data_IF_628737729208
#
_entry.id   IF_628737729208
#
_cell.length_a   1.000
_cell.length_b   1.000
_cell.length_c   1.000
_cell.angle_alpha   90.00
_cell.angle_beta   90.00
_cell.angle_gamma   90.00
#
_symmetry.space_group_name_H-M   'P 1'
#
loop_
_entity.id
_entity.type
_entity.pdbx_description
1 polymer ?
#
# COMPACT_ATOMS: atom_id res chain seq x y z
N UNK A 1 -13.02 18.86 13.98
CA UNK A 1 -13.22 18.66 12.66
C UNK A 1 -12.16 17.64 12.12
N UNK A 2 -12.53 16.48 11.43
CA UNK A 2 -11.66 15.46 11.01
C UNK A 2 -10.51 15.93 10.42
N UNK A 3 -9.73 15.87 9.98
CA UNK A 3 -8.38 16.19 8.78
C UNK A 3 -9.13 15.29 7.53
N UNK A 4 -8.57 16.49 6.48
CA UNK A 4 -8.92 15.18 5.28
C UNK A 4 -7.65 14.75 5.20
N UNK A 5 -7.03 13.99 4.34
CA UNK A 5 -6.26 13.21 4.02
C UNK A 5 -5.76 12.65 2.71
N UNK A 6 -5.05 12.38 2.38
CA UNK A 6 -4.70 11.56 0.88
C UNK A 6 -5.51 11.84 -0.37
N UNK A 7 -6.23 12.93 -0.62
CA UNK A 7 -6.42 13.41 -1.74
C UNK A 7 -6.76 12.77 -2.72
N UNK A 8 -5.33 12.23 -3.09
CA UNK A 8 -5.19 11.49 -4.67
C UNK A 8 -5.99 9.99 -4.38
N UNK A 9 -6.11 9.98 -3.39
CA UNK A 9 -7.03 8.36 -2.69
C UNK A 9 -8.38 8.17 -3.56
N UNK A 10 -8.77 9.53 -4.14
CA UNK A 10 -10.04 9.67 -4.76
C UNK A 10 -11.36 9.23 -3.75
N UNK A 11 -11.03 9.47 -2.15
CA UNK A 11 -11.88 8.97 -1.58
C UNK A 11 -13.36 9.56 -1.41
N UNK A 12 -13.30 11.00 -1.18
CA UNK A 12 -14.60 11.85 -1.78
C UNK A 12 -15.48 12.02 -2.80
N UNK A 13 -15.05 11.38 -4.23
CA UNK A 13 -15.23 11.05 -4.99
C UNK A 13 -16.10 9.12 -4.85
N UNK A 14 -15.84 8.62 -3.95
CA UNK A 14 -16.42 7.09 -4.17
C UNK A 14 -17.71 7.14 -3.29
N UNK A 15 -18.79 6.24 -3.71
CA UNK A 15 -19.93 6.21 -3.37
C UNK A 15 -19.83 5.20 -2.52
N UNK A 16 -21.07 5.12 -1.61
CA UNK A 16 -21.51 3.83 -0.32
C UNK A 16 -22.45 3.13 -0.83
N UNK A 17 -21.74 1.61 -0.69
CA UNK A 17 -22.92 0.62 -0.75
C UNK A 17 -23.88 0.57 0.81
N UNK A 18 -25.01 -0.23 0.81
CA UNK A 18 -26.29 -0.03 1.83
C UNK A 18 -25.31 -0.75 3.22
N UNK A 19 -24.40 -1.56 2.70
CA UNK A 19 -22.95 -2.55 3.52
C UNK A 19 -22.07 -1.36 4.43
N UNK A 20 -21.77 -0.51 3.45
CA UNK A 20 -20.71 0.88 3.80
C UNK A 20 -19.47 0.36 2.88
N UNK A 21 -19.62 -0.42 2.04
CA UNK A 21 -18.38 -0.44 0.90
C UNK A 21 -18.62 0.78 -0.08
N UNK A 22 -16.88 0.42 -0.36
CA UNK A 22 -16.45 1.93 -1.31
C UNK A 22 -17.55 1.29 -3.02
N UNK A 23 -17.83 2.07 -3.35
CA UNK A 23 -18.11 1.80 -4.79
C UNK A 23 -17.81 2.66 -5.77
N UNK A 24 -17.29 1.96 -6.86
CA UNK A 24 -16.88 3.52 -7.95
C UNK A 24 -17.59 3.86 -8.70
N UNK A 25 -17.19 5.50 -8.89
CA UNK A 25 -18.49 6.56 -9.66
C UNK A 25 -17.37 7.06 -10.21
N UNK A 26 -18.11 7.73 -11.54
CA UNK A 26 -17.91 8.31 -12.90
C UNK A 26 -16.43 9.12 -12.12
N UNK A 27 -16.68 10.13 -11.21
CA UNK A 27 -15.63 10.83 -11.01
C UNK A 27 -14.65 10.30 -10.43
N UNK A 28 -14.82 9.14 -9.87
CA UNK A 28 -13.24 8.20 -9.36
C UNK A 28 -12.95 7.63 -10.38
N UNK A 29 -13.39 7.01 -11.67
CA UNK A 29 -12.78 6.47 -12.58
C UNK A 29 -12.10 7.44 -13.72
N UNK A 30 -12.46 8.97 -13.38
CA UNK A 30 -12.15 9.85 -14.60
C UNK A 30 -10.73 10.31 -14.01
N UNK A 31 -10.40 10.64 -12.65
CA UNK A 31 -8.98 10.65 -12.10
C UNK A 31 -8.04 9.95 -12.61
N UNK A 32 -7.65 8.48 -12.98
CA UNK A 32 -6.92 7.99 -13.77
C UNK A 32 -6.29 8.54 -15.02
N UNK A 33 -7.93 9.16 -15.45
CA UNK A 33 -7.10 10.10 -17.07
C UNK A 33 -6.56 11.16 -16.84
N UNK A 34 -6.28 11.42 -15.82
CA UNK A 34 -5.52 12.77 -15.50
C UNK A 34 -3.60 12.53 -14.92
N UNK A 35 -3.48 11.08 -14.71
CA UNK A 35 -2.38 10.42 -14.74
C UNK A 35 -1.64 10.85 -16.28
N UNK A 36 -0.03 10.76 -16.13
CA UNK A 36 0.69 10.92 -17.27
C UNK A 36 0.66 9.93 -17.81
N UNK A 37 0.90 8.33 -17.38
CA UNK A 37 0.42 7.19 -18.49
C UNK A 37 -0.44 7.10 -19.47
N UNK A 38 -2.02 8.22 -19.24
CA UNK A 38 -2.62 8.21 -19.64
C UNK A 38 -3.42 9.47 -20.33
N UNK A 39 -2.82 10.46 -19.51
CA UNK A 39 -2.91 11.73 -20.65
C UNK A 39 -2.19 11.73 -22.09
N UNK A 40 -2.97 11.65 -23.22
CA UNK A 40 -2.29 12.27 -24.19
C UNK A 40 -1.32 13.19 -24.46
N UNK A 41 -0.33 12.85 -25.11
CA UNK A 41 0.54 14.17 -25.27
C UNK A 41 0.37 14.81 -26.10
N UNK A 42 0.97 15.92 -26.42
CA UNK A 42 0.70 17.10 -27.74
C UNK A 42 1.10 16.27 -28.74
N UNK A 43 1.70 15.57 -29.37
CA UNK A 43 2.05 14.89 -30.45
C UNK A 43 1.25 13.21 -30.58
N UNK A 44 0.16 13.03 -29.49
CA UNK A 44 -0.46 12.10 -29.15
C UNK A 44 -1.17 11.85 -30.99
N UNK A 45 -1.85 11.11 -31.48
CA UNK A 45 -3.14 10.74 -32.46
C UNK A 45 -4.03 11.08 -31.93
N UNK A 46 -4.85 11.13 -33.39
CA UNK A 46 -6.32 11.89 -33.19
C UNK A 46 -7.33 10.73 -32.66
N UNK A 47 -6.99 9.09 -32.58
CA UNK A 47 -7.49 8.07 -32.32
C UNK A 47 -6.87 8.16 -30.72
N UNK A 48 -6.07 8.31 -30.29
CA UNK A 48 -5.52 8.42 -29.34
C UNK A 48 -6.39 9.28 -28.00
N UNK A 49 -6.62 10.65 -28.71
CA UNK A 49 -7.37 11.97 -27.93
C UNK A 49 -8.56 11.84 -28.40
N UNK A 50 -9.14 11.03 -28.97
CA UNK A 50 -10.65 10.73 -29.34
C UNK A 50 -11.11 9.54 -27.82
N UNK A 51 -9.90 8.81 -28.19
CA UNK A 51 -10.09 7.86 -27.03
C UNK A 51 -10.29 8.34 -25.48
N UNK A 52 -9.34 9.00 -25.17
CA UNK A 52 -9.70 9.89 -23.83
C UNK A 52 -10.46 10.83 -23.86
N UNK A 53 -11.09 11.71 -24.55
CA UNK A 53 -12.30 12.81 -24.45
C UNK A 53 -13.56 11.54 -23.93
N UNK A 54 -13.70 10.68 -25.02
CA UNK A 54 -15.29 9.82 -25.06
C UNK A 54 -14.48 8.66 -23.81
N UNK A 55 -14.23 8.44 -22.63
CA UNK A 55 -13.88 8.33 -21.64
C UNK A 55 -13.85 9.09 -20.53
N UNK A 56 -13.08 10.62 -20.64
CA UNK A 56 -13.55 11.80 -19.36
C UNK A 56 -14.80 12.04 -19.69
N UNK A 57 -15.86 11.86 -20.95
CA UNK A 57 -17.30 12.63 -21.05
C UNK A 57 -17.92 10.98 -20.17
N UNK A 58 -17.42 10.11 -20.45
CA UNK A 58 -18.17 8.64 -19.89
C UNK A 58 -17.45 7.88 -19.64
N UNK A 59 -16.99 8.00 -18.16
CA UNK A 59 -15.83 6.87 -17.56
C UNK A 59 -16.23 5.06 -17.74
N UNK A 60 -17.15 4.99 -17.47
CA UNK A 60 -17.91 3.60 -17.45
C UNK A 60 -18.36 2.87 -18.94
N UNK A 61 -17.99 4.11 -20.09
CA UNK A 61 -18.05 3.06 -21.43
C UNK A 61 -17.34 2.06 -21.86
N UNK A 62 -17.84 0.84 -22.02
CA UNK A 62 -17.63 -0.26 -22.98
C UNK A 62 -17.00 0.25 -23.92
N UNK A 63 -15.67 -0.31 -24.09
CA UNK A 63 -14.97 -0.27 -25.80
C UNK A 63 -14.51 -1.70 -26.03
N UNK A 64 -14.82 -1.66 -27.60
CA UNK A 64 -14.30 -2.80 -28.27
C UNK A 64 -12.75 -2.57 -28.54
N UNK A 65 -12.68 -4.00 -29.00
CA UNK A 65 -11.21 -4.16 -28.98
C UNK A 65 -10.60 -3.53 -29.84
N UNK A 66 -11.44 -2.53 -31.33
CA UNK A 66 -11.11 -2.10 -32.20
C UNK A 66 -11.27 -0.43 -32.07
N UNK A 67 -11.35 -0.66 -30.78
CA UNK A 67 -11.26 1.09 -30.28
C UNK A 67 -9.43 1.28 -29.64
N UNK A 68 -9.37 0.10 -29.31
CA UNK A 68 -7.54 0.30 -28.61
C UNK A 68 -7.01 -0.26 -29.89
N UNK A 69 -7.34 -0.88 -30.83
CA UNK A 69 -6.41 -1.49 -31.88
C UNK A 69 -6.03 -0.09 -32.80
N UNK A 70 -7.18 1.02 -32.81
CA UNK A 70 -7.38 2.19 -33.57
C UNK A 70 -6.05 3.22 -33.50
N UNK A 71 -5.87 2.80 -31.90
CA UNK A 71 -4.78 4.16 -31.32
C UNK A 71 -3.58 3.64 -32.20
N UNK A 72 -3.17 4.58 -32.46
CA UNK A 72 -1.53 4.55 -33.34
C UNK A 72 -0.36 4.30 -32.70
N UNK A 73 -0.11 4.83 -31.00
CA UNK A 73 1.00 4.34 -30.52
C UNK A 73 1.13 3.43 -29.93
N UNK A 74 1.68 2.11 -29.88
CA UNK A 74 1.83 1.06 -29.40
C UNK A 74 1.86 0.97 -27.53
N UNK A 75 2.84 2.08 -27.05
CA UNK A 75 3.13 2.18 -25.56
C UNK A 75 1.75 2.32 -25.14
N UNK A 76 1.23 3.91 -25.66
CA UNK A 76 0.07 3.99 -25.32
C UNK A 76 -1.29 3.22 -25.44
N UNK A 77 -1.45 2.63 -26.40
CA UNK A 77 -1.93 1.55 -26.57
C UNK A 77 -1.77 0.14 -25.12
N UNK A 78 -0.58 0.12 -25.09
CA UNK A 78 -0.64 -1.05 -23.75
C UNK A 78 -1.10 -0.34 -22.54
N UNK A 79 -0.47 0.81 -22.08
CA UNK A 79 -1.29 1.85 -21.30
C UNK A 79 -2.64 1.57 -20.72
N UNK A 80 -3.36 1.98 -21.75
CA UNK A 80 -4.95 2.22 -21.98
C UNK A 80 -5.49 0.72 -21.88
N UNK A 81 -4.94 -0.72 -22.50
CA UNK A 81 -4.67 -1.93 -22.08
C UNK A 81 -5.26 -2.24 -20.50
N UNK A 82 -4.10 -1.55 -19.56
CA UNK A 82 -3.85 -2.31 -18.02
C UNK A 82 -5.45 -1.47 -18.03
N UNK A 83 -5.05 0.23 -18.22
CA UNK A 83 -6.07 1.03 -17.32
C UNK A 83 -7.46 0.36 -17.49
N UNK A 84 -7.80 -0.18 -18.69
CA UNK A 84 -9.21 -1.14 -19.43
C UNK A 84 -9.42 -1.87 -18.88
N UNK A 85 -8.48 -2.50 -18.12
CA UNK A 85 -8.33 -4.02 -17.77
C UNK A 85 -8.82 -3.87 -16.35
N UNK A 86 -8.18 -2.42 -15.26
CA UNK A 86 -8.38 -2.34 -14.19
C UNK A 86 -9.97 -1.81 -13.78
N UNK A 87 -10.51 -0.92 -14.39
CA UNK A 87 -11.64 -0.36 -14.78
C UNK A 87 -12.39 -1.17 -14.95
N UNK A 88 -12.81 -2.20 -15.59
CA UNK A 88 -13.87 -3.30 -15.96
C UNK A 88 -13.57 -4.60 -14.81
N UNK A 89 -12.33 -4.58 -14.23
CA UNK A 89 -12.96 -5.65 -12.65
C UNK A 89 -13.23 -4.53 -12.39
N UNK A 90 -13.09 -3.46 -11.57
CA UNK A 90 -13.58 -2.10 -11.04
C UNK A 90 -15.18 -2.52 -11.14
N UNK A 91 -15.78 -2.43 -12.77
CA UNK A 91 -16.73 -2.37 -12.25
C UNK A 91 -17.76 -3.69 -12.52
N UNK A 92 -16.90 -4.93 -12.65
CA UNK A 92 -17.35 -6.09 -11.97
C UNK A 92 -17.87 -6.19 -11.07
N UNK A 93 -17.42 -5.86 -10.15
CA UNK A 93 -17.72 -5.59 -8.64
C UNK A 93 -18.79 -4.92 -7.85
N UNK A 94 -19.27 -5.11 -7.38
CA UNK A 94 -20.52 -3.99 -6.27
C UNK A 94 -19.37 -3.14 -5.42
N UNK A 95 -18.31 -3.69 -4.98
CA UNK A 95 -17.57 -2.37 -4.27
C UNK A 95 -15.93 -2.75 -4.55
N UNK A 96 -14.85 -1.64 -3.86
CA UNK A 96 -13.70 -2.03 -4.02
C UNK A 96 -13.14 -2.89 -3.55
N UNK A 97 -13.77 -3.48 -2.32
CA UNK A 97 -13.48 -4.16 -1.23
C UNK A 97 -13.45 -5.84 -2.17
N UNK A 98 -14.58 -5.10 -2.73
CA UNK A 98 -14.99 -7.25 -3.12
C UNK A 98 -14.16 -7.02 -4.42
N UNK A 99 -13.52 -6.10 -5.57
CA UNK A 99 -12.87 -6.55 -6.37
C UNK A 99 -11.33 -6.60 -5.94
N UNK A 100 -10.75 -5.93 -4.57
CA UNK A 100 -9.71 -5.87 -4.47
C UNK A 100 -9.34 -7.18 -3.73
N UNK A 101 -10.23 -7.51 -2.96
CA UNK A 101 -10.29 -9.44 -2.66
C UNK A 101 -10.05 -10.12 -3.40
N UNK A 102 -11.18 -10.24 -4.56
CA UNK A 102 -11.21 -10.99 -5.57
C UNK A 102 -9.77 -11.27 -6.33
N UNK A 103 -8.95 -10.11 -6.68
CA UNK A 103 -7.62 -10.46 -7.42
C UNK A 103 -6.85 -11.06 -6.86
N UNK A 104 -6.28 -11.85 -5.99
CA UNK A 104 -5.69 -12.39 -4.63
C UNK A 104 -6.06 -14.31 -5.16
N UNK A 105 -7.30 -14.25 -5.74
CA UNK A 105 -8.06 -15.85 -5.58
C UNK A 105 -7.03 -16.44 -7.10
N UNK A 106 -6.75 -16.09 -8.00
CA UNK A 106 -5.96 -16.40 -9.18
C UNK A 106 -4.95 -15.38 -9.50
N UNK A 107 -4.14 -16.15 -10.79
CA UNK A 107 -3.32 -14.78 -11.32
C UNK A 107 -3.56 -13.44 -11.04
N UNK A 108 -2.32 -12.58 -10.31
CA UNK A 108 -2.89 -11.13 -10.76
C UNK A 108 -3.05 -10.16 -12.16
N UNK A 109 -3.79 -9.75 -12.75
CA UNK A 109 -3.32 -9.48 -14.17
C UNK A 109 -3.81 -7.77 -13.90
N UNK A 110 -3.86 -7.65 -13.02
CA UNK A 110 -4.15 -5.79 -12.86
C UNK A 110 -2.84 -5.09 -12.46
N UNK A 111 -2.40 -4.34 -12.75
CA UNK A 111 -1.18 -3.62 -12.73
C UNK A 111 -0.66 -3.26 -11.51
N UNK A 112 0.41 -3.42 -10.82
CA UNK A 112 0.43 -2.68 -9.11
C UNK A 112 -0.11 -1.34 -8.70
N UNK A 113 0.66 -0.44 -9.39
CA UNK A 113 -0.49 0.87 -8.85
C UNK A 113 -1.61 0.77 -9.06
N UNK A 114 -2.67 -0.11 -10.18
CA UNK A 114 -3.89 0.28 -9.76
C UNK A 114 -4.51 -0.79 -8.30
N UNK A 115 -3.68 -1.66 -7.64
CA UNK A 115 -3.74 -2.47 -6.85
C UNK A 115 -3.58 -1.54 -5.34
N UNK A 116 -2.46 -0.66 -5.66
CA UNK A 116 -2.24 0.02 -4.55
C UNK A 116 -3.19 1.59 -4.36
N UNK A 117 -3.63 1.88 -5.30
CA UNK A 117 -4.83 2.25 -5.13
C UNK A 117 -6.30 2.06 -4.82
N UNK A 118 -6.38 0.85 -4.82
CA UNK A 118 -7.29 -0.26 -4.41
C UNK A 118 -7.14 0.16 -2.69
N UNK A 119 -6.00 -0.33 -2.79
CA UNK A 119 -5.53 -0.72 -1.36
C UNK A 119 -5.75 1.16 -0.27
N UNK A 120 -5.37 2.14 -1.11
CA UNK A 120 -5.50 3.44 -0.54
C UNK A 120 -6.25 3.67 -0.26
N UNK A 121 -7.58 3.99 -1.33
CA UNK A 121 -8.90 4.46 -1.28
C UNK A 121 -9.84 3.15 0.64
N UNK A 122 -9.54 2.26 0.56
CA UNK A 122 -9.91 1.22 1.41
C UNK A 122 -9.41 1.43 2.34
N UNK A 123 -7.79 1.32 2.93
CA UNK A 123 -7.48 2.00 3.90
C UNK A 123 -7.71 4.13 4.64
N UNK A 124 -7.79 4.74 3.45
CA UNK A 124 -8.48 5.99 3.45
C UNK A 124 -9.64 5.64 4.23
N UNK A 125 -10.95 4.66 3.90
CA UNK A 125 -12.01 4.76 4.62
C UNK A 125 -12.09 4.39 5.43
N UNK A 126 -11.04 2.82 5.94
CA UNK A 126 -11.20 2.61 7.21
C UNK A 126 -10.34 3.03 8.36
N UNK A 127 -9.78 4.66 8.16
CA UNK A 127 -9.45 5.77 8.71
C UNK A 127 -9.82 6.88 8.85
N UNK A 128 -10.99 6.72 7.91
CA UNK A 128 -11.98 7.54 8.21
C UNK A 128 -12.38 8.65 9.38
N UNK A 129 -12.27 9.42 9.89
CA UNK A 129 -12.55 10.34 10.95
C UNK A 129 -11.47 10.15 11.94
N UNK A 130 -10.31 9.72 11.73
CA UNK A 130 -8.76 9.75 12.70
C UNK A 130 -8.23 11.22 12.82
N UNK A 131 -7.96 11.09 13.78
CA UNK A 131 -6.61 11.93 14.06
C UNK A 131 -5.41 12.35 14.27
N UNK A 132 -5.81 10.77 14.08
CA UNK A 132 -4.11 9.89 14.97
C UNK A 132 -2.92 10.43 13.31
N UNK A 133 -1.95 10.94 12.56
CA UNK A 133 -1.10 11.15 12.50
C UNK A 133 -0.26 10.03 12.31
N UNK A 134 0.02 9.26 13.03
CA UNK A 134 0.80 7.75 13.14
C UNK A 134 -0.16 6.74 12.28
N UNK A 135 -1.23 6.50 12.57
CA UNK A 135 -2.28 5.79 12.12
C UNK A 135 -2.27 5.70 10.53
N UNK A 136 -2.37 7.03 10.06
CA UNK A 136 -2.48 7.73 8.30
C UNK A 136 -1.03 7.34 8.00
N UNK A 137 0.12 7.70 8.84
CA UNK A 137 1.77 7.03 8.25
C UNK A 137 2.02 5.91 8.00
N UNK A 138 1.24 5.27 9.37
CA UNK A 138 1.90 3.79 9.13
C UNK A 138 0.74 3.01 7.89
N UNK A 139 -0.18 3.29 7.37
CA UNK A 139 -1.31 2.97 6.80
C UNK A 139 -0.57 2.89 5.32
N UNK A 140 0.28 4.13 4.98
CA UNK A 140 1.17 4.24 3.76
C UNK A 140 1.91 2.98 2.93
N UNK A 141 2.31 2.06 4.30
CA UNK A 141 3.15 0.88 4.10
C UNK A 141 2.00 0.19 3.38
N UNK A 142 0.98 0.08 3.22
CA UNK A 142 -0.07 -0.85 3.04
C UNK A 142 0.02 -0.63 1.29
N UNK A 143 0.15 0.65 0.21
CA UNK A 143 -0.09 0.77 -0.28
C UNK A 143 0.94 1.52 -0.86
N UNK A 144 2.32 1.80 -0.61
CA UNK A 144 3.76 2.75 -0.83
C UNK A 144 4.58 1.89 -0.84
N UNK A 145 5.54 1.76 -1.64
CA UNK A 145 7.57 1.43 -1.07
C UNK A 145 7.48 1.83 -0.49
N UNK A 146 8.45 1.29 0.33
CA UNK A 146 9.30 2.12 1.58
C UNK A 146 10.97 2.22 1.27
N UNK A 147 12.06 2.62 1.81
CA UNK A 147 12.61 2.83 1.57
C UNK A 147 13.41 2.54 3.70
N UNK A 148 14.10 1.29 3.59
CA UNK A 148 14.36 1.17 5.27
C UNK A 148 16.13 1.31 5.54
N UNK A 149 15.96 2.00 6.86
CA UNK A 149 17.40 2.63 7.41
C UNK A 149 17.03 1.40 8.71
N UNK A 150 18.29 0.97 9.00
CA UNK A 150 18.70 -0.09 10.16
C UNK A 150 19.95 0.39 11.10
N UNK A 151 19.76 1.64 11.57
CA UNK A 151 21.15 2.42 12.50
C UNK A 151 20.62 2.33 14.06
N UNK A 152 21.65 2.24 14.41
CA UNK A 152 22.01 2.07 15.89
C UNK A 152 20.39 1.35 16.83
N UNK A 153 20.17 0.07 15.75
CA UNK A 153 18.60 -0.48 16.53
C UNK A 153 17.42 -0.02 16.31
N UNK A 154 17.48 0.99 15.44
CA UNK A 154 16.40 1.90 14.82
C UNK A 154 15.77 1.47 13.50
N UNK A 155 14.53 0.99 13.00
CA UNK A 155 14.33 0.26 12.24
C UNK A 155 13.45 1.96 11.51
N UNK A 156 13.96 2.44 10.62
CA UNK A 156 13.28 4.00 10.09
C UNK A 156 12.65 3.39 8.81
N UNK A 157 11.65 3.64 8.20
CA UNK A 157 11.20 4.08 6.81
C UNK A 157 10.29 4.96 6.50
N UNK A 158 10.83 5.15 5.40
CA UNK A 158 10.73 6.32 4.64
C UNK A 158 9.84 6.13 3.36
N UNK A 159 9.04 6.63 2.87
CA UNK A 159 8.66 6.37 1.37
C UNK A 159 9.76 6.72 0.02
N UNK A 160 9.71 5.92 -0.57
CA UNK A 160 11.22 5.00 -1.71
C UNK A 160 10.65 6.31 -2.76
N UNK A 161 9.19 6.60 -3.11
CA UNK A 161 9.49 7.22 -4.10
C UNK A 161 9.62 8.95 -4.22
N UNK A 162 9.55 9.16 -2.90
CA UNK A 162 10.00 10.44 -2.39
C UNK A 162 11.73 10.88 -2.08
N UNK A 163 12.17 9.38 -1.86
CA UNK A 163 13.75 9.00 -1.76
C UNK A 163 14.18 9.32 -3.38
N UNK A 164 13.72 8.31 -4.04
CA UNK A 164 14.10 7.81 -5.26
C UNK A 164 14.04 9.44 -6.17
N UNK A 165 12.78 10.31 -5.93
CA UNK A 165 12.70 11.17 -7.22
C UNK A 165 13.82 12.53 -6.26
N UNK A 166 14.08 12.74 -4.63
CA UNK A 166 15.41 12.98 -4.26
C UNK A 166 16.70 12.70 -5.22
N UNK A 167 17.16 11.31 -5.19
CA UNK A 167 17.90 11.21 -5.91
C UNK A 167 18.65 11.30 -7.00
N UNK A 168 17.51 11.21 -7.95
CA UNK A 168 17.56 11.17 -9.24
C UNK A 168 17.36 12.62 -10.00
N UNK A 169 16.88 13.53 -9.22
CA UNK A 169 17.19 14.80 -9.60
C UNK A 169 18.27 15.54 -8.80
N UNK A 170 19.12 14.67 -7.78
CA UNK A 170 19.98 15.11 -7.09
C UNK A 170 19.97 16.36 -6.73
N UNK A 171 19.02 16.52 -5.96
CA UNK A 171 18.35 18.17 -6.34
C UNK A 171 18.50 18.54 -8.13
N UNK A 172 17.63 18.36 -8.16
CA UNK A 172 17.30 18.58 -9.98
C UNK A 172 18.18 18.19 -10.89
N UNK A 173 17.42 16.96 -12.31
CA UNK A 173 18.45 16.49 -13.01
C UNK A 173 19.84 16.77 -13.56
N UNK A 174 19.39 17.14 -15.19
CA UNK A 174 20.17 17.38 -15.80
C UNK A 174 21.44 19.24 -15.48
N UNK A 175 19.96 20.02 -14.76
CA UNK A 175 20.03 21.32 -14.41
C UNK A 175 20.50 21.54 -12.45
N UNK A 176 20.65 20.51 -12.41
CA UNK A 176 21.21 20.62 -10.43
C UNK A 176 22.64 20.07 -10.45
N UNK A 177 23.11 19.77 -12.05
CA UNK A 177 24.89 20.07 -12.31
C UNK A 177 25.38 21.11 -12.53
N UNK A 178 24.94 22.24 -13.46
CA UNK A 178 24.90 23.38 -13.63
C UNK A 178 24.93 24.46 -12.12
N UNK A 179 23.89 23.83 -11.55
CA UNK A 179 23.45 24.89 -10.49
C UNK A 179 24.62 24.85 -8.98
N UNK A 180 25.30 23.10 -8.81
CA UNK A 180 26.22 23.35 -8.29
C UNK A 180 27.56 23.99 -8.31
N UNK A 181 27.81 24.59 -9.50
CA UNK A 181 28.61 25.87 -9.87
C UNK A 181 28.30 27.49 -9.12
N UNK A 182 26.83 27.69 -8.44
CA UNK A 182 26.92 29.17 -7.98
C UNK A 182 26.75 28.89 -6.58
N UNK A 183 27.07 27.89 -6.11
CA UNK A 183 26.57 28.03 -4.21
C UNK A 183 25.49 28.30 -4.02
N UNK A 184 24.21 28.28 -4.58
CA UNK A 184 22.88 28.33 -4.06
C UNK A 184 22.21 27.54 -3.16
N UNK A 185 21.39 27.64 -2.23
CA UNK A 185 21.47 26.42 -0.74
C UNK A 185 20.24 25.49 -1.91
N UNK A 186 20.30 24.10 -1.81
CA UNK A 186 19.37 23.51 -2.39
C UNK A 186 17.61 23.43 -1.07
N UNK A 187 17.29 23.04 -2.15
CA UNK A 187 15.52 23.08 -1.26
C UNK A 187 15.96 21.07 -0.88
N UNK A 188 16.41 20.91 0.30
CA UNK A 188 16.25 19.21 0.94
C UNK A 188 14.84 19.09 0.93
N UNK A 189 13.91 17.91 0.50
CA UNK A 189 12.47 17.81 1.12
C UNK A 189 13.07 17.79 2.62
N UNK A 190 12.08 18.65 3.49
CA UNK A 190 12.65 18.15 4.80
C UNK A 190 12.39 16.74 5.51
N UNK A 191 12.83 15.80 5.70
CA UNK A 191 11.86 14.28 5.71
C UNK A 191 12.61 14.51 7.62
N UNK A 192 11.48 14.75 8.04
CA UNK A 192 11.09 14.45 9.25
C UNK A 192 10.35 12.81 9.82
N UNK A 193 11.44 12.59 11.00
CA UNK A 193 10.90 11.41 11.37
C UNK A 193 9.63 12.10 12.47
N UNK A 194 8.52 11.21 12.19
CA UNK A 194 7.08 11.93 12.71
C UNK A 194 7.62 11.78 14.42
N UNK A 195 6.99 12.57 15.26
CA UNK A 195 7.28 12.73 16.41
C UNK A 195 5.97 13.56 17.13
N UNK A 196 5.57 13.33 18.78
CA UNK A 196 4.77 14.18 19.19
C UNK A 196 4.84 16.16 18.94
N UNK A 197 5.75 16.34 18.43
CA UNK A 197 5.92 17.88 18.47
C UNK A 197 5.69 18.13 17.07
N UNK A 198 6.07 17.23 16.12
CA UNK A 198 5.63 17.46 14.60
C UNK A 198 3.92 16.68 13.78
N UNK A 199 3.62 15.39 14.72
CA UNK A 199 2.70 14.61 14.28
C UNK A 199 1.78 15.68 13.81
N UNK A 200 1.07 17.31 14.05
CA UNK A 200 0.23 18.07 13.23
C UNK A 200 -0.12 18.32 12.38
N UNK A 201 1.95 18.00 11.83
CA UNK A 201 2.09 18.77 10.55
C UNK A 201 1.70 17.96 9.72
N UNK A 202 1.88 16.51 10.04
CA UNK A 202 1.65 15.85 8.54
C UNK A 202 0.36 15.48 8.04
N UNK A 203 -1.01 15.80 8.85
CA UNK A 203 -1.83 16.17 7.40
C UNK A 203 -2.10 18.03 6.99
N UNK A 204 -0.66 18.48 7.40
CA UNK A 204 -0.47 19.40 6.00
C UNK A 204 0.67 19.24 4.90
N UNK A 205 1.14 17.85 5.15
CA UNK A 205 2.36 17.37 3.90
C UNK A 205 1.57 15.64 3.76
N UNK A 206 0.88 15.57 3.82
CA UNK A 206 0.64 14.28 3.27
C UNK A 206 0.95 13.90 2.28
N UNK A 207 0.09 14.52 1.16
CA UNK A 207 0.60 14.40 -0.23
C UNK A 207 2.55 14.17 -0.42
N UNK A 208 3.39 14.65 0.25
CA UNK A 208 4.20 15.16 -0.04
C UNK A 208 4.91 13.99 0.45
N UNK A 209 4.59 12.91 0.82
CA UNK A 209 4.69 11.82 1.74
C UNK A 209 6.59 11.87 2.52
N UNK A 210 6.63 12.95 3.45
CA UNK A 210 7.93 13.54 3.73
C UNK A 210 8.00 13.26 5.11
N UNK A 211 7.57 12.61 6.08
CA UNK A 211 7.50 11.40 7.11
C UNK A 211 8.07 10.12 7.30
N UNK A 212 9.33 10.43 8.06
CA UNK A 212 9.91 8.51 8.39
C UNK A 212 8.75 8.08 9.46
N UNK A 213 8.59 7.04 9.81
CA UNK A 213 7.66 5.96 10.38
C UNK A 213 9.01 5.27 11.20
N UNK A 214 9.26 5.08 12.42
CA UNK A 214 9.98 4.31 13.86
C UNK A 214 9.21 3.19 13.62
N UNK A 215 9.41 2.16 13.14
CA UNK A 215 9.15 0.74 13.06
C UNK A 215 9.26 0.01 14.40
N UNK A 216 10.54 0.26 15.03
CA UNK A 216 11.13 -0.54 15.78
C UNK A 216 10.60 -0.80 17.02
N UNK A 217 10.03 -2.25 17.34
CA UNK A 217 9.27 -2.49 17.93
C UNK A 217 9.18 -1.52 19.88
N UNK A 218 8.19 -1.42 20.35
CA UNK A 218 7.39 -0.51 21.53
C UNK A 218 7.74 1.06 21.15
N UNK A 219 8.09 1.35 19.86
CA UNK A 219 7.51 2.95 19.57
C UNK A 219 6.21 2.95 18.78
N UNK A 220 5.91 4.44 18.84
CA UNK A 220 4.39 4.47 18.29
C UNK A 220 4.18 3.82 16.99
N UNK A 221 4.90 4.04 15.95
CA UNK A 221 4.91 3.85 14.42
C UNK A 221 4.76 2.13 14.56
N UNK A 222 4.94 1.64 15.24
CA UNK A 222 5.43 0.01 15.15
C UNK A 222 3.75 -0.70 15.83
N UNK A 223 3.55 0.23 16.62
CA UNK A 223 2.08 0.20 17.48
C UNK A 223 0.70 1.04 16.38
N UNK A 224 1.12 2.06 15.55
CA UNK A 224 0.60 2.17 14.75
C UNK A 224 0.18 1.66 13.78
N UNK A 225 1.29 1.02 13.02
CA UNK A 225 0.66 -0.36 12.37
C UNK A 225 0.38 -1.55 12.70
N UNK A 226 0.72 -1.94 13.86
CA UNK A 226 -0.48 -3.02 14.27
C UNK A 226 -1.62 -2.81 14.41
N UNK A 227 -2.29 -1.64 14.72
CA UNK A 227 -3.41 -1.27 14.96
C UNK A 227 -4.31 -0.90 13.60
N UNK A 228 -3.35 -0.05 12.34
CA UNK A 228 -4.03 -0.40 11.18
C UNK A 228 -4.37 -1.76 10.69
N UNK A 229 -3.56 -2.44 11.03
CA UNK A 229 -3.08 -3.82 10.37
C UNK A 229 -4.63 -5.16 11.16
N UNK A 230 -4.70 -4.71 12.23
CA UNK A 230 -5.99 -4.85 12.98
C UNK A 230 -6.76 -4.43 12.29
N UNK A 231 -7.33 -3.26 12.28
CA UNK A 231 -8.63 -2.83 11.34
C UNK A 231 -8.64 -3.61 9.76
N UNK A 232 -7.59 -3.52 9.41
CA UNK A 232 -7.38 -4.24 7.89
C UNK A 232 -8.17 -5.36 8.20
N UNK A 233 -7.48 -6.54 8.91
CA UNK A 233 -8.23 -7.68 9.25
C UNK A 233 -10.11 -7.47 9.38
N UNK A 234 -10.16 -6.77 10.42
CA UNK A 234 -11.60 -6.60 10.87
C UNK A 234 -12.12 -5.98 10.13
N UNK A 235 -11.97 -4.74 8.87
CA UNK A 235 -12.27 -4.22 7.62
C UNK A 235 -13.06 -5.67 6.52
N UNK A 236 -12.28 -6.66 6.14
CA UNK A 236 -12.51 -7.52 5.72
C UNK A 236 -13.26 -9.11 5.49
N UNK A 237 -12.92 -9.64 7.00
CA UNK A 237 -13.37 -10.37 7.43
C UNK A 237 -14.28 -10.50 8.28
N UNK A 238 -14.48 -9.82 9.24
CA UNK A 238 -15.29 -9.44 10.15
C UNK A 238 -14.52 -10.01 11.76
N UNK A 239 -13.53 -10.51 11.79
CA UNK A 239 -12.46 -11.03 12.76
C UNK A 239 -11.75 -10.37 13.35
N UNK A 240 -12.55 -10.02 14.76
CA UNK A 240 -11.43 -9.01 15.73
C UNK A 240 -10.10 -9.73 16.01
N UNK A 241 -8.52 -9.02 16.03
CA UNK A 241 -7.62 -9.66 16.44
C UNK A 241 -6.95 -8.65 17.16
N UNK A 242 -5.81 -8.87 17.70
CA UNK A 242 -4.94 -8.33 18.47
C UNK A 242 -3.46 -8.50 18.10
N UNK A 243 -2.77 -7.27 17.63
CA UNK A 243 -1.65 -7.65 16.95
C UNK A 243 -0.47 -6.83 17.88
N UNK A 244 0.48 -7.12 18.39
CA UNK A 244 1.60 -6.69 19.21
C UNK A 244 3.06 -6.52 18.66
N UNK A 245 3.48 -5.51 17.83
CA UNK A 245 5.17 -5.62 17.93
C UNK A 245 5.81 -6.40 19.05
N UNK A 246 6.92 -6.94 18.59
CA UNK A 246 7.74 -7.94 18.89
C UNK A 246 9.38 -7.60 18.62
N UNK A 247 10.20 -7.70 19.59
CA UNK A 247 11.19 -7.83 19.48
C UNK A 247 12.02 -8.46 18.87
N UNK A 248 11.87 -10.21 19.30
CA UNK A 248 11.83 -11.43 19.08
C UNK A 248 11.06 -11.93 19.23
N UNK A 249 10.95 -14.00 18.46
CA UNK A 249 10.03 -14.99 18.34
C UNK A 249 10.76 -16.14 19.60
N UNK A 250 9.66 -16.15 20.96
CA UNK A 250 10.33 -17.02 21.36
C UNK A 250 9.10 -17.97 21.98
N UNK A 251 9.30 -18.92 20.84
CA UNK A 251 7.72 -20.11 21.27
C UNK A 251 8.34 -21.32 20.69
N UNK A 252 8.63 -22.29 21.33
CA UNK A 252 8.78 -23.70 20.96
C UNK A 252 7.34 -24.27 20.55
N UNK A 253 5.94 -23.61 20.92
CA UNK A 253 5.31 -24.74 19.71
C UNK A 253 4.57 -23.44 18.68
N UNK A 254 5.49 -22.93 18.27
CA UNK A 254 5.29 -22.28 17.07
C UNK A 254 4.02 -23.20 15.90
N UNK A 255 3.09 -22.71 15.76
CA UNK A 255 2.11 -22.99 14.95
C UNK A 255 1.56 -22.27 13.64
N UNK A 256 1.74 -21.13 13.51
CA UNK A 256 0.93 -20.10 12.14
C UNK A 256 1.97 -19.40 12.10
N UNK A 257 2.49 -18.57 10.50
CA UNK A 257 2.95 -17.40 10.78
C UNK A 257 2.31 -16.96 9.19
N UNK A 258 2.52 -15.54 9.17
CA UNK A 258 2.30 -14.95 7.80
C UNK A 258 2.86 -13.86 7.80
N UNK A 259 4.24 -14.19 6.80
CA UNK A 259 4.81 -12.98 6.12
C UNK A 259 4.16 -11.87 5.46
N UNK A 260 4.32 -10.58 5.69
CA UNK A 260 3.67 -9.14 5.26
C UNK A 260 4.76 -9.02 3.84
N UNK A 261 5.60 -9.45 3.41
CA UNK A 261 5.73 -9.06 1.97
C UNK A 261 6.69 -10.77 2.01
N UNK A 262 7.92 -10.82 0.45
CA UNK A 262 7.99 -11.78 -0.09
C UNK A 262 8.68 -12.89 1.12
N UNK A 263 10.20 -11.29 1.31
CA UNK A 263 11.08 -11.51 1.88
C UNK A 263 10.89 -12.24 3.29
N UNK A 264 10.07 -11.71 4.17
CA UNK A 264 9.32 -12.06 5.32
C UNK A 264 8.64 -13.41 5.31
N UNK A 265 8.22 -13.64 4.43
CA UNK A 265 7.66 -15.14 4.00
C UNK A 265 8.42 -16.14 3.33
N UNK A 266 9.84 -15.55 2.85
CA UNK A 266 10.90 -16.83 2.46
C UNK A 266 11.30 -17.00 4.47
N UNK A 267 11.67 -15.87 5.00
CA UNK A 267 12.47 -16.08 6.30
C UNK A 267 11.82 -16.91 7.33
N UNK A 268 10.55 -16.75 7.59
CA UNK A 268 9.56 -17.49 8.35
C UNK A 268 9.45 -18.77 7.93
N UNK A 269 9.05 -19.13 6.38
CA UNK A 269 9.25 -20.58 6.22
C UNK A 269 10.24 -21.34 6.80
N UNK A 270 11.87 -20.52 6.45
CA UNK A 270 12.79 -21.31 7.16
C UNK A 270 12.83 -21.55 8.57
N UNK A 271 12.41 -20.62 9.47
CA UNK A 271 12.58 -20.84 11.02
C UNK A 271 11.27 -22.23 11.56
N UNK A 272 10.20 -21.69 10.74
CA UNK A 272 9.04 -23.16 10.67
C UNK A 272 9.84 -24.17 10.28
N UNK A 273 10.41 -24.70 9.23
CA UNK A 273 11.17 -26.16 9.20
C UNK A 273 11.98 -26.29 9.74
N UNK A 274 12.94 -25.19 10.76
CA UNK A 274 13.45 -25.53 11.87
C UNK A 274 15.05 -25.11 10.72
N UNK A 275 15.08 -24.67 9.34
CA UNK A 275 16.45 -23.96 9.24
C UNK A 275 16.64 -22.34 9.67
N UNK A 276 18.36 -22.55 9.24
CA UNK A 276 19.03 -21.47 10.20
C UNK A 276 18.79 -20.35 8.78
N UNK A 277 18.05 -19.37 9.17
CA UNK A 277 18.32 -18.31 8.02
C UNK A 277 19.10 -17.77 8.10
N UNK A 278 20.23 -17.69 7.27
CA UNK A 278 21.83 -16.52 7.39
C UNK A 278 21.35 -15.36 8.20
N UNK A 279 22.29 -14.57 9.04
CA UNK A 279 22.20 -13.41 9.67
C UNK A 279 22.18 -12.09 9.14
N UNK A 280 22.40 -12.27 8.02
CA UNK A 280 21.89 -11.24 6.54
C UNK A 280 19.93 -11.46 6.40
N UNK A 281 19.93 -12.42 6.56
CA UNK A 281 18.61 -12.63 6.24
C UNK A 281 17.64 -12.05 7.51
N UNK A 282 17.64 -12.44 8.08
CA UNK A 282 17.13 -12.12 9.52
C UNK A 282 17.70 -10.57 10.27
N UNK A 283 18.76 -10.02 9.87
CA UNK A 283 19.16 -8.36 9.65
C UNK A 283 17.83 -7.88 9.26
N UNK A 284 17.13 -8.58 7.94
CA UNK A 284 16.72 -8.05 7.19
C UNK A 284 15.11 -8.11 7.70
N UNK A 285 14.72 -8.25 8.63
CA UNK A 285 13.57 -8.70 9.35
C UNK A 285 13.24 -7.22 9.87
N UNK A 286 12.42 -6.48 9.43
CA UNK A 286 11.81 -4.91 9.85
C UNK A 286 11.09 -4.71 11.32
N UNK A 287 10.20 -5.91 11.03
CA UNK A 287 9.33 -5.48 12.45
C UNK A 287 8.33 -7.37 12.34
N UNK A 288 8.63 -7.93 13.79
CA UNK A 288 7.82 -8.58 14.35
C UNK A 288 6.34 -8.59 14.59
N UNK A 289 5.42 -9.38 14.06
CA UNK A 289 4.31 -8.72 15.44
C UNK A 289 3.75 -10.63 15.90
N UNK A 290 3.32 -10.22 16.99
CA UNK A 290 2.24 -11.52 17.91
C UNK A 290 0.78 -10.86 17.26
N UNK A 291 -0.17 -11.90 16.37
CA UNK A 291 -0.98 -11.88 16.43
C UNK A 291 -2.08 -12.71 16.96
N UNK A 292 -3.01 -12.13 17.75
CA UNK A 292 -4.46 -13.23 18.41
C UNK A 292 -6.02 -13.10 18.15
N UNK A 293 -6.32 -14.32 17.89
CA UNK A 293 -7.63 -13.91 17.52
C UNK A 293 -8.49 -13.05 19.19
N UNK A 294 -9.42 -12.43 18.89
CA UNK A 294 -9.56 -12.10 19.99
C UNK A 294 -11.41 -13.34 20.76
N UNK A 295 -11.74 -13.77 19.55
CA UNK A 295 -12.64 -15.17 19.24
C UNK A 295 -11.86 -16.04 19.12
N UNK A 296 -11.52 -17.01 20.22
CA UNK A 296 -10.86 -18.33 19.29
C UNK A 296 -11.87 -18.73 18.13
N UNK A 297 -13.26 -18.63 18.25
CA UNK A 297 -13.51 -19.04 17.20
C UNK A 297 -13.70 -18.85 15.72
N UNK A 298 -13.17 -17.63 15.47
CA UNK A 298 -12.66 -16.97 14.16
C UNK A 298 -11.64 -17.97 13.84
N UNK A 299 -10.76 -18.45 14.24
CA UNK A 299 -9.64 -19.38 13.79
C UNK A 299 -10.33 -20.79 13.76
N UNK A 300 -9.86 -21.37 12.92
CA UNK A 300 -9.70 -22.79 12.10
C UNK A 300 -9.31 -23.49 13.66
N UNK A 301 -9.82 -25.03 13.31
CA UNK A 301 -9.58 -25.56 14.88
C UNK A 301 -8.12 -25.93 15.43
N UNK A 302 -7.28 -26.16 14.77
CA UNK A 302 -5.95 -26.12 14.78
C UNK A 302 -5.02 -24.78 15.29
N UNK A 303 -5.34 -23.46 15.30
CA UNK A 303 -5.19 -22.30 15.12
C UNK A 303 -5.93 -21.78 16.53
N UNK A 304 -6.88 -22.36 17.27
CA UNK A 304 -7.76 -21.53 18.16
C UNK A 304 -6.74 -21.22 19.79
N UNK A 305 -6.72 -20.63 19.79
CA UNK A 305 -6.04 -19.93 21.27
C UNK A 305 -4.14 -19.72 21.02
N UNK A 306 -3.93 -20.32 19.58
CA UNK A 306 -2.69 -20.34 19.70
C UNK A 306 -2.11 -18.34 18.70
N UNK A 307 -0.96 -18.11 19.01
CA UNK A 307 -0.72 -16.59 18.01
C UNK A 307 -0.44 -17.18 16.72
N UNK A 308 -0.36 -16.22 16.23
CA UNK A 308 -0.12 -16.14 14.72
C UNK A 308 1.22 -14.97 14.42
N UNK A 309 2.27 -15.76 14.16
CA UNK A 309 3.66 -14.97 14.01
C UNK A 309 3.53 -14.29 12.92
N UNK A 310 3.80 -12.70 12.85
CA UNK A 310 3.82 -12.37 11.66
C UNK A 310 4.87 -11.46 11.02
N UNK A 311 5.53 -11.04 10.04
CA UNK A 311 7.09 -10.44 9.94
C UNK A 311 7.07 -9.79 8.52
N UNK A 312 7.48 -8.88 9.47
CA UNK A 312 7.51 -7.47 7.60
C UNK A 312 9.42 -7.29 7.38
N UNK A 313 9.41 -7.56 6.42
CA UNK A 313 11.07 -7.32 6.06
C UNK A 313 10.98 -6.54 4.55
N UNK A 314 12.24 -6.03 4.15
CA UNK A 314 13.26 -5.27 3.25
C UNK A 314 14.04 -6.18 2.43
N UNK A 315 14.48 -5.78 1.25
CA UNK A 315 15.74 -6.57 0.42
C UNK A 315 16.52 -6.14 0.61
N UNK A 316 17.47 -7.00 -0.16
CA UNK A 316 18.64 -6.18 0.17
C UNK A 316 18.99 -4.79 -0.26
N UNK A 317 18.38 -4.29 -1.48
CA UNK A 317 18.59 -2.94 -1.86
C UNK A 317 17.90 -1.88 -0.27
N UNK A 318 17.37 -2.63 0.30
CA UNK A 318 16.63 -1.52 1.75
C UNK A 318 15.02 -0.96 0.86
N UNK A 319 14.49 -1.80 -0.24
CA UNK A 319 12.61 -1.56 -0.36
C UNK A 319 12.39 -2.46 0.52
N UNK A 320 11.36 -2.14 0.85
CA UNK A 320 10.22 -2.91 1.60
C UNK A 320 8.81 -2.43 0.94
N UNK A 321 7.84 -3.43 0.20
CA UNK A 321 6.56 -3.66 -0.19
C UNK A 321 5.88 -4.62 0.29
N UNK A 322 5.03 -3.67 1.21
CA UNK A 322 3.80 -5.12 2.04
C UNK A 322 2.75 -5.28 1.02
N UNK A 323 2.47 -6.84 1.77
CA UNK A 323 1.41 -7.12 0.75
C UNK A 323 0.26 -7.38 1.44
N UNK A 324 -0.63 -6.45 2.10
CA UNK A 324 -1.59 -6.64 2.90
C UNK A 324 -2.89 -7.71 2.70
N UNK A 325 -2.88 -8.06 1.07
CA UNK A 325 -3.35 -8.95 0.92
C UNK A 325 -3.14 -10.40 1.83
N UNK A 326 -1.87 -10.71 2.56
CA UNK A 326 -1.68 -11.42 2.52
C UNK A 326 -2.17 -12.05 3.92
N UNK A 327 -2.76 -11.26 4.83
CA UNK A 327 -3.67 -11.41 6.15
C UNK A 327 -5.03 -11.69 5.51
N UNK A 328 -5.38 -11.61 4.19
CA UNK A 328 -6.65 -12.25 4.18
C UNK A 328 -6.87 -13.24 3.33
N UNK A 329 -5.64 -13.97 2.64
CA UNK A 329 -5.08 -15.48 2.36
C UNK A 329 -4.76 -16.37 3.35
N UNK A 330 -3.74 -16.03 4.11
CA UNK A 330 -3.00 -16.72 4.73
C UNK A 330 -3.32 -16.79 5.78
N UNK A 331 -4.23 -15.94 6.29
CA UNK A 331 -4.36 -16.13 8.37
C UNK A 331 -5.40 -17.31 8.54
N UNK A 332 -5.25 -18.10 10.02
CA UNK A 332 -6.12 -19.07 9.64
C UNK A 332 -7.65 -18.95 10.07
N UNK A 333 -7.92 -18.34 9.49
CA UNK A 333 -9.47 -17.92 9.59
C UNK A 333 -10.46 -19.17 9.49
N UNK A 334 -11.85 -19.39 10.37
CA UNK A 334 -12.33 -19.74 10.18
C UNK A 334 -13.34 -19.52 9.15
N UNK A 335 -13.80 -20.52 7.97
CA UNK A 335 -14.71 -20.23 7.07
C UNK A 335 -16.34 -19.54 7.59
N UNK A 336 -16.26 -18.46 6.85
CA UNK A 336 -17.55 -17.99 6.80
C UNK A 336 -18.55 -19.05 7.00
N UNK A 337 -19.25 -18.99 8.10
CA UNK A 337 -20.58 -19.69 8.47
C UNK A 337 -21.67 -19.40 7.25
#
# INVERSE_FOLDING_TARGET
MAQDFWASSGYRDLGRSPEGGLVATDAWLARFLDREELLPPPEAGPAERHLHARLAAKPRLALERADLDAVEDADARENWTHFLRFRDRVLAHPTLEACYASLFRGPVDVAPVFVDALAQAIVRSILDGTEDAWLCRAAELLFRRQRVSTEDGRVLAADAATIEAYEESGGFGNMGRLLRQQNTAMIVPKMDVLSRENAALYFLRDELHGFLVDLTPGTEGAAALARVLERWVAHFTGARVAIEPLAKIEDDRWRWHVGLDAEASEILNALYRGEAPGEDALARLALLFRLEFRDPADAVSEARGRPVYLGLAFRSDRTLKMKPQNLLLNLPLAAAG
#
